data_IF_638905856746
#
_entry.id   IF_638905856746
#
_cell.length_a   1.000
_cell.length_b   1.000
_cell.length_c   1.000
_cell.angle_alpha   90.00
_cell.angle_beta   90.00
_cell.angle_gamma   90.00
#
_symmetry.space_group_name_H-M   'P 1'
#
loop_
_entity.id
_entity.type
_entity.pdbx_description
1 polymer ?
#
# COMPACT_ATOMS: atom_id res chain seq x y z
N UNK A 1 20.32 -2.52 -2.04
CA UNK A 1 19.70 -3.17 -2.95
C UNK A 1 18.79 -3.07 -2.95
N UNK A 2 17.84 -2.30 -3.70
CA UNK A 2 16.21 -1.55 -3.62
C UNK A 2 15.75 -2.71 -4.82
N UNK A 3 14.87 -3.19 -4.78
CA UNK A 3 13.49 -3.71 -5.06
C UNK A 3 12.81 -2.84 -5.68
N UNK A 4 12.71 -3.05 -7.46
CA UNK A 4 12.02 -2.48 -8.33
C UNK A 4 10.62 -3.62 -8.79
N UNK A 5 9.45 -2.43 -8.61
CA UNK A 5 7.92 -2.86 -9.09
C UNK A 5 7.94 -3.15 -10.36
N UNK A 6 7.51 -3.89 -10.99
CA UNK A 6 7.19 -3.27 -12.79
C UNK A 6 5.45 -3.29 -12.43
N UNK A 7 5.28 -2.34 -12.82
CA UNK A 7 3.43 -2.13 -13.05
C UNK A 7 2.66 -2.87 -14.08
N UNK A 8 1.87 -3.29 -14.59
CA UNK A 8 0.92 -3.70 -15.52
C UNK A 8 1.52 -2.73 -17.40
N UNK A 9 1.58 -2.02 -16.93
CA UNK A 9 1.85 -1.06 -18.29
C UNK A 9 3.35 -1.12 -18.24
N UNK A 10 4.27 -2.08 -18.24
CA UNK A 10 5.47 -1.98 -18.30
C UNK A 10 6.56 -0.76 -17.64
N UNK A 11 5.61 0.11 -16.71
CA UNK A 11 6.58 1.18 -16.12
C UNK A 11 7.45 0.70 -14.74
N UNK A 12 8.36 1.40 -14.20
CA UNK A 12 9.00 1.16 -13.26
C UNK A 12 8.11 1.91 -12.25
N UNK A 13 7.61 1.71 -11.07
CA UNK A 13 7.19 2.21 -9.82
C UNK A 13 8.27 2.99 -9.53
N UNK A 14 7.89 4.59 -9.58
CA UNK A 14 8.94 5.53 -8.52
C UNK A 14 7.94 5.32 -7.23
N UNK A 15 9.35 5.28 -6.00
CA UNK A 15 9.09 5.35 -4.66
C UNK A 15 8.49 6.97 -4.55
N UNK A 16 7.56 7.23 -3.99
CA UNK A 16 7.05 8.42 -3.80
C UNK A 16 6.99 8.52 -1.94
N UNK A 17 8.24 9.23 -1.65
CA UNK A 17 7.61 10.29 -0.27
C UNK A 17 7.25 11.09 -0.49
N UNK A 18 6.89 11.76 1.08
CA UNK A 18 6.02 13.23 1.25
C UNK A 18 6.79 13.82 2.92
N UNK A 19 7.08 14.62 2.77
CA UNK A 19 7.60 14.94 4.24
C UNK A 19 6.78 16.57 4.06
N UNK A 20 5.92 17.36 5.13
CA UNK A 20 6.07 18.49 5.09
C UNK A 20 5.26 19.52 4.18
N UNK A 21 4.58 18.33 3.62
CA UNK A 21 3.88 18.77 1.98
C UNK A 21 4.93 18.56 0.63
N UNK A 22 6.41 18.29 0.70
CA UNK A 22 7.29 18.19 0.10
C UNK A 22 7.21 16.57 -0.72
N UNK A 23 7.20 16.98 -1.77
CA UNK A 23 7.26 15.31 -2.85
C UNK A 23 8.66 14.92 -3.33
N UNK A 24 9.39 14.17 -3.30
CA UNK A 24 10.35 13.70 -4.00
C UNK A 24 9.66 11.87 -4.28
N UNK A 25 10.14 11.87 -5.65
CA UNK A 25 9.70 10.89 -6.55
C UNK A 25 11.18 10.52 -6.78
N UNK A 26 11.96 9.22 -6.27
CA UNK A 26 12.88 7.99 -6.47
C UNK A 26 12.81 7.13 -7.57
N UNK A 27 13.61 6.80 -8.87
CA UNK A 27 13.58 5.84 -9.25
C UNK A 27 14.28 4.43 -8.86
N UNK A 28 13.64 3.55 -8.09
CA UNK A 28 15.06 2.50 -7.06
C UNK A 28 15.68 1.40 -7.82
N UNK A 29 17.12 1.77 -7.68
CA UNK A 29 18.27 1.29 -8.17
C UNK A 29 18.34 -0.32 -7.52
N UNK A 30 18.25 -1.12 -8.16
CA UNK A 30 18.70 -2.29 -7.44
C UNK A 30 18.51 -3.48 -8.80
N UNK A 31 19.18 -4.78 -8.55
CA UNK A 31 18.88 -5.99 -9.27
C UNK A 31 17.65 -6.47 -9.76
N UNK A 32 17.15 -6.46 -8.33
CA UNK A 32 15.54 -7.54 -9.08
C UNK A 32 14.78 -6.71 -9.12
N UNK A 33 13.43 -6.96 -10.02
CA UNK A 33 12.35 -6.06 -10.98
C UNK A 33 11.79 -7.64 -10.79
N UNK A 34 10.63 -7.10 -9.70
CA UNK A 34 9.42 -8.18 -9.98
C UNK A 34 8.17 -7.04 -9.90
N UNK A 35 7.14 -7.99 -10.86
CA UNK A 35 5.47 -7.27 -10.76
C UNK A 35 4.39 -7.83 -9.41
N UNK A 36 5.02 -8.64 -9.09
CA UNK A 36 3.84 -9.60 -7.92
C UNK A 36 4.60 -9.13 -6.35
N UNK A 37 2.97 -8.55 -5.72
CA UNK A 37 3.99 -7.81 -4.41
C UNK A 37 4.01 -9.14 -3.31
N UNK A 38 3.30 -10.15 -3.21
CA UNK A 38 3.75 -11.65 -2.68
C UNK A 38 4.84 -11.77 -2.53
N UNK A 39 5.74 -11.83 -4.33
CA UNK A 39 6.88 -12.53 -4.33
C UNK A 39 8.24 -11.29 -3.40
N UNK A 40 7.62 -10.38 -4.08
CA UNK A 40 8.21 -9.22 -3.78
C UNK A 40 8.77 -9.12 -2.44
N UNK A 41 7.46 -9.30 -1.42
CA UNK A 41 7.32 -9.26 0.13
C UNK A 41 8.74 -10.42 0.53
N UNK A 42 8.40 -11.94 -0.04
CA UNK A 42 9.10 -13.01 0.25
C UNK A 42 10.75 -13.06 0.00
N UNK A 43 11.02 -12.11 -1.43
CA UNK A 43 11.97 -11.88 -1.66
C UNK A 43 13.30 -11.00 -0.32
N UNK A 44 11.87 -9.64 -0.15
CA UNK A 44 12.81 -8.97 0.81
C UNK A 44 13.30 -9.63 2.56
N UNK A 45 12.21 -10.32 2.95
CA UNK A 45 12.08 -11.63 3.90
C UNK A 45 13.27 -12.42 3.85
N UNK A 46 14.04 -12.59 2.84
CA UNK A 46 14.98 -13.53 2.49
C UNK A 46 16.03 -12.76 1.95
N UNK A 47 16.52 -11.69 2.21
CA UNK A 47 17.50 -10.82 2.69
C UNK A 47 17.69 -9.86 1.08
N UNK A 48 16.97 -9.72 0.31
CA UNK A 48 17.13 -9.25 -0.99
C UNK A 48 17.29 -7.40 -0.88
N UNK A 49 17.15 -7.02 0.05
CA UNK A 49 17.51 -5.49 0.36
C UNK A 49 15.99 -4.98 1.11
N UNK A 50 16.03 -4.06 0.17
CA UNK A 50 14.62 -2.73 0.76
C UNK A 50 13.69 -2.99 0.12
N UNK A 51 12.44 -2.95 0.09
CA UNK A 51 11.21 -2.91 -0.53
C UNK A 51 10.25 -1.80 0.08
N UNK A 52 9.48 -1.42 -1.25
CA UNK A 52 7.86 -0.28 -0.89
C UNK A 52 6.93 -1.05 -1.21
N UNK A 53 6.43 -0.82 0.05
CA UNK A 53 5.28 -1.77 0.43
C UNK A 53 3.68 -0.77 0.58
N UNK A 54 2.73 -1.66 0.50
CA UNK A 54 1.70 -0.70 1.37
C UNK A 54 1.52 -1.80 2.57
N UNK A 55 1.08 -0.58 3.66
CA UNK A 55 1.45 -1.21 4.91
C UNK A 55 1.12 -2.40 5.41
N UNK A 56 -0.11 -2.13 4.62
CA UNK A 56 -1.32 -4.07 5.13
C UNK A 56 -0.55 -5.20 5.02
N UNK A 57 -0.10 -5.04 3.54
CA UNK A 57 1.27 -6.24 3.06
C UNK A 57 2.07 -6.75 4.03
N UNK A 58 2.51 -5.88 5.09
CA UNK A 58 3.91 -6.04 5.74
C UNK A 58 3.43 -6.02 7.45
N UNK A 59 2.44 -5.72 7.82
CA UNK A 59 2.30 -4.59 9.07
C UNK A 59 2.55 -5.87 10.29
N UNK A 60 2.05 -7.78 9.95
CA UNK A 60 2.63 -8.62 10.92
C UNK A 60 4.03 -9.01 10.78
N UNK A 61 4.44 -8.44 9.47
CA UNK A 61 6.12 -8.79 9.66
C UNK A 61 7.12 -7.50 10.45
N UNK A 62 6.37 -6.42 10.04
CA UNK A 62 7.31 -5.29 11.13
C UNK A 62 6.54 -5.43 12.48
N UNK A 63 5.23 -5.93 12.70
CA UNK A 63 5.34 -6.30 14.37
C UNK A 63 5.59 -7.21 14.87
N UNK A 64 5.92 -8.37 13.92
CA UNK A 64 7.06 -9.54 14.43
C UNK A 64 8.28 -9.53 14.33
N UNK A 65 8.55 -7.90 14.28
CA UNK A 65 10.22 -8.16 13.97
C UNK A 65 10.98 -8.40 12.79
N UNK A 66 10.73 -8.79 11.81
CA UNK A 66 11.18 -9.27 10.60
C UNK A 66 11.66 -8.68 9.49
N UNK A 67 10.74 -7.43 9.55
CA UNK A 67 10.89 -5.98 8.64
C UNK A 67 10.89 -4.88 10.10
N UNK A 68 11.35 -4.31 9.21
CA UNK A 68 11.90 -2.61 9.73
C UNK A 68 11.50 -1.57 9.03
N UNK A 69 10.49 -0.85 9.57
CA UNK A 69 10.42 0.63 8.62
C UNK A 69 11.01 1.50 8.58
N UNK A 70 11.89 2.39 6.91
CA UNK A 70 12.78 3.06 7.01
C UNK A 70 11.99 4.39 6.35
N UNK A 71 12.31 5.64 6.54
CA UNK A 71 11.82 6.48 6.19
C UNK A 71 10.68 6.95 6.50
N UNK A 72 10.29 6.66 8.06
CA UNK A 72 9.14 6.84 8.57
C UNK A 72 7.99 8.17 8.50
N UNK A 73 9.27 9.24 8.85
CA UNK A 73 9.00 10.71 8.51
C UNK A 73 8.56 11.30 6.96
N UNK A 74 8.60 10.03 6.15
CA UNK A 74 8.57 10.53 4.33
C UNK A 74 7.78 9.63 4.27
N UNK A 75 6.93 9.16 5.26
CA UNK A 75 5.45 8.44 4.53
C UNK A 75 4.92 8.36 5.53
N UNK A 76 3.92 9.69 5.24
CA UNK A 76 3.13 9.94 6.41
C UNK A 76 1.93 8.91 6.11
N UNK A 77 0.29 8.84 6.84
CA UNK A 77 -0.71 8.00 6.47
C UNK A 77 -1.52 8.66 5.40
N UNK A 78 -1.37 7.63 4.20
CA UNK A 78 -2.11 7.79 3.51
C UNK A 78 -3.98 7.68 3.36
N UNK A 79 -5.22 8.66 2.50
CA UNK A 79 -6.13 8.30 2.99
C UNK A 79 -6.78 7.14 2.71
N UNK A 80 -7.43 6.31 3.46
CA UNK A 80 -8.25 4.71 2.79
C UNK A 80 -8.47 4.95 1.60
N UNK A 81 -9.06 3.64 0.80
CA UNK A 81 -9.60 2.92 -0.19
C UNK A 81 -10.60 3.70 -0.03
N UNK A 82 -11.01 3.90 -1.34
CA UNK A 82 -12.27 4.62 -1.85
C UNK A 82 -13.41 3.76 -2.68
N UNK A 83 -14.50 3.47 -2.69
CA UNK A 83 -15.11 2.71 -3.07
C UNK A 83 -15.86 3.57 -4.81
N UNK A 84 -15.43 3.00 -5.63
CA UNK A 84 -16.01 3.98 -7.12
C UNK A 84 -16.63 3.36 -8.10
N UNK A 85 -18.34 3.59 -8.27
CA UNK A 85 -19.33 2.74 -8.76
C UNK A 85 -20.14 4.25 -9.74
N UNK A 86 -20.47 3.73 -10.70
CA UNK A 86 -21.20 4.54 -11.33
C UNK A 86 -22.66 4.55 -11.03
N UNK A 87 -23.23 6.03 -10.96
CA UNK A 87 -25.03 6.29 -10.55
C UNK A 87 -24.74 6.77 -9.49
N UNK A 88 -25.45 7.76 -8.77
CA UNK A 88 -25.98 8.51 -7.68
C UNK A 88 -27.21 8.41 -8.00
N UNK A 89 -28.56 8.05 -8.83
CA UNK A 89 -29.83 8.37 -8.72
C UNK A 89 -30.57 7.35 -8.52
N UNK A 90 -30.44 5.64 -8.12
CA UNK A 90 -31.11 5.12 -7.45
C UNK A 90 -30.40 3.74 -7.22
N UNK A 91 -29.36 3.25 -6.23
CA UNK A 91 -29.02 2.54 -6.26
C UNK A 91 -29.69 1.17 -5.34
N UNK A 92 -29.45 0.12 -6.06
CA UNK A 92 -30.65 -1.30 -5.50
C UNK A 92 -30.17 -1.51 -4.17
N UNK A 93 -31.63 -1.87 -3.72
CA UNK A 93 -31.36 -1.96 -2.22
C UNK A 93 -30.27 -3.08 -1.75
N UNK A 94 -29.67 -4.52 -2.69
CA UNK A 94 -28.34 -4.73 -2.25
C UNK A 94 -27.54 -4.18 -2.74
N UNK A 95 -27.76 -3.07 -3.27
CA UNK A 95 -25.98 -1.78 -3.40
C UNK A 95 -26.05 -1.20 -2.20
N UNK A 96 -26.88 -0.67 -1.74
CA UNK A 96 -27.19 0.24 -0.69
C UNK A 96 -26.83 -0.47 0.73
N UNK A 97 -27.11 -1.61 1.03
CA UNK A 97 -26.79 -2.42 1.85
C UNK A 97 -25.52 -2.97 2.28
N UNK A 98 -24.80 -3.39 0.73
CA UNK A 98 -23.39 -3.50 0.42
C UNK A 98 -22.26 -2.07 0.93
N UNK A 99 -23.22 -1.13 0.41
CA UNK A 99 -22.70 0.31 0.71
C UNK A 99 -22.24 0.89 2.25
N UNK A 100 -23.15 0.42 3.09
CA UNK A 100 -23.58 0.79 4.52
C UNK A 100 -22.77 -0.49 5.04
N UNK A 101 -22.95 -1.84 4.54
CA UNK A 101 -21.87 -2.66 5.23
C UNK A 101 -20.08 -2.48 4.87
N UNK A 102 -20.02 -2.11 3.90
CA UNK A 102 -18.81 -1.52 3.50
C UNK A 102 -18.45 -0.33 4.41
N UNK A 103 -18.74 0.59 4.87
CA UNK A 103 -18.76 1.74 5.38
C UNK A 103 -18.86 1.48 6.98
N UNK A 104 -19.16 0.72 7.40
CA UNK A 104 -18.99 0.22 8.92
C UNK A 104 -18.25 -0.83 8.83
N UNK A 105 -17.27 -1.88 7.73
CA UNK A 105 -16.67 -1.85 8.45
C UNK A 105 -14.98 -1.44 8.23
N UNK A 106 -15.04 -0.14 7.15
CA UNK A 106 -13.79 0.70 7.37
C UNK A 106 -13.81 1.61 8.45
N UNK A 107 -15.26 1.65 9.06
CA UNK A 107 -14.98 2.39 10.28
C UNK A 107 -14.81 1.63 11.59
N UNK A 108 -14.85 0.03 11.55
CA UNK A 108 -14.30 -0.49 12.33
C UNK A 108 -12.61 -1.10 12.63
N UNK A 109 -12.23 -0.86 10.95
CA UNK A 109 -10.75 -0.80 11.09
C UNK A 109 -10.15 0.19 11.33
N UNK A 110 -10.58 1.62 10.95
CA UNK A 110 -9.94 2.92 11.67
C UNK A 110 -9.67 3.04 13.34
N UNK A 111 -11.15 2.42 14.57
CA UNK A 111 -11.33 2.04 15.03
C UNK A 111 -10.04 1.30 16.08
N UNK A 112 -9.67 0.10 15.23
CA UNK A 112 -8.87 -0.90 15.49
C UNK A 112 -7.01 -0.13 15.79
N UNK A 113 -7.11 0.19 14.72
CA UNK A 113 -5.82 1.04 14.60
C UNK A 113 -5.29 2.59 14.78
N UNK A 114 -5.95 2.88 16.46
CA UNK A 114 -5.89 3.57 16.90
C UNK A 114 -4.81 3.33 18.66
#
# INVERSE_FOLDING_TARGET
DCLRVRLPNGALFRWSFERAGEVVQIEAQGRLTLDEAAIARTAILDGAGIGFFIEQDVADDIAAGRLTRLLDDWTPPRPGFSLYYPGRRNPSAGFAAFLAMAREAAARDTAIGR
#
